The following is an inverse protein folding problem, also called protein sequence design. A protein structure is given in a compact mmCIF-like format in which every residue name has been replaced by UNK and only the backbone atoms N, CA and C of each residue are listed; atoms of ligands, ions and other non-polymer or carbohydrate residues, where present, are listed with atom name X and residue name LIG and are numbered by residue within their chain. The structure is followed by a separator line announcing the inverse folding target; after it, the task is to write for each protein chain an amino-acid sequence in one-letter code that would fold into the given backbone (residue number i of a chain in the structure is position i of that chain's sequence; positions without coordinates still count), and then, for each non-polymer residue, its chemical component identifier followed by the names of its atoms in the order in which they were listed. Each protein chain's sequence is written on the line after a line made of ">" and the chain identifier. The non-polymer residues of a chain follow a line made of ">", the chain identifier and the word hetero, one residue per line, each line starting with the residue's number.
data_IF_915184433523
#
_entry.id   IF_915184433523
#
_cell.length_a   1.000
_cell.length_b   1.000
_cell.length_c   1.000
_cell.angle_alpha   90.00
_cell.angle_beta   90.00
_cell.angle_gamma   90.00
#
_symmetry.space_group_name_H-M   'P 1'
#
loop_
_entity.id
_entity.type
_entity.pdbx_description
1 polymer ?
#
# COMPACT_ATOMS: atom_id res chain seq x y z
N UNK A 1 -4.43 5.98 4.62
CA UNK A 1 -3.32 6.52 3.46
C UNK A 1 -2.23 5.98 3.75
N UNK A 2 -1.28 6.59 2.84
CA UNK A 2 0.29 5.94 3.20
C UNK A 2 0.89 7.49 3.71
N UNK A 3 1.43 6.98 4.43
CA UNK A 3 2.47 7.67 5.63
C UNK A 3 3.49 7.93 5.19
N UNK A 4 4.03 7.32 4.33
CA UNK A 4 5.36 7.89 3.62
C UNK A 4 5.92 7.19 2.15
N UNK A 5 6.32 7.86 0.98
CA UNK A 5 6.26 7.29 0.11
C UNK A 5 6.77 5.93 0.11
N UNK A 6 6.25 5.06 -1.02
CA UNK A 6 6.37 3.64 -0.97
C UNK A 6 6.10 3.00 -2.16
N UNK A 7 6.69 2.38 -2.83
CA UNK A 7 6.16 1.40 -4.29
C UNK A 7 4.93 0.61 -3.61
N UNK A 8 3.79 0.61 -4.74
CA UNK A 8 2.75 -0.41 -4.68
C UNK A 8 3.43 -1.37 -5.23
N UNK A 9 3.42 -2.66 -5.02
CA UNK A 9 3.76 -4.10 -5.58
C UNK A 9 2.57 -4.79 -6.14
N UNK A 10 3.45 -5.72 -7.53
CA UNK A 10 2.26 -6.42 -7.88
C UNK A 10 2.37 -8.00 -6.97
N UNK A 11 3.10 -8.14 -5.90
CA UNK A 11 3.29 -9.53 -5.08
C UNK A 11 3.74 -8.29 -3.69
N UNK A 12 3.54 -9.71 -2.45
CA UNK A 12 3.71 -9.07 -1.71
C UNK A 12 5.50 -9.03 -0.90
N UNK A 13 5.74 -9.96 -2.02
CA UNK A 13 7.91 -9.58 -1.75
C UNK A 13 8.54 -8.31 -2.04
N UNK A 14 9.50 -8.16 -1.26
CA UNK A 14 10.13 -6.87 -1.30
C UNK A 14 10.74 -6.37 -2.98
N UNK A 15 10.89 -7.57 -3.56
CA UNK A 15 11.69 -8.14 -4.89
C UNK A 15 10.40 -8.18 -5.68
N UNK A 16 8.95 -8.15 -5.83
CA UNK A 16 7.98 -8.14 -6.50
C UNK A 16 8.19 -6.79 -7.40
N UNK A 17 7.38 -6.86 -8.63
CA UNK A 17 7.28 -5.87 -9.55
C UNK A 17 6.72 -4.36 -9.20
N UNK A 18 7.13 -2.94 -9.05
CA UNK A 18 6.92 -1.96 -8.65
C UNK A 18 5.59 -2.01 -9.68
N UNK A 19 4.01 -1.74 -9.41
CA UNK A 19 3.10 -1.00 -10.36
C UNK A 19 3.45 0.64 -10.49
N UNK A 20 3.18 1.05 -9.36
CA UNK A 20 3.63 2.31 -9.30
C UNK A 20 4.01 2.95 -8.27
N UNK A 21 4.77 4.01 -7.89
CA UNK A 21 5.33 4.66 -6.21
C UNK A 21 3.79 5.32 -5.67
N UNK A 22 3.83 5.63 -4.59
CA UNK A 22 2.27 6.08 -3.76
C UNK A 22 2.87 7.23 -3.06
N UNK A 23 2.55 8.26 -3.38
CA UNK A 23 3.06 9.65 -2.24
C UNK A 23 2.37 9.11 -1.11
N UNK A 24 2.95 9.97 0.12
CA UNK A 24 2.38 10.37 1.28
C UNK A 24 0.79 11.18 1.08
N UNK A 25 0.14 10.97 2.23
CA UNK A 25 -1.14 11.26 1.75
C UNK A 25 -2.15 10.91 0.90
N UNK A 26 -1.57 10.20 0.20
CA UNK A 26 -2.56 8.94 -0.87
C UNK A 26 -3.42 7.98 -0.50
N UNK A 27 -4.47 7.90 -0.74
CA UNK A 27 -5.51 6.75 -0.41
C UNK A 27 -5.04 5.44 -1.12
N UNK A 28 -5.58 4.93 0.15
CA UNK A 28 -5.04 3.62 0.15
C UNK A 28 -6.06 2.85 1.27
N UNK A 29 -6.65 1.91 0.01
CA UNK A 29 -8.14 1.14 1.00
C UNK A 29 -7.59 -0.47 1.13
N UNK A 30 -7.07 -0.49 2.18
CA UNK A 30 -7.07 -2.11 2.76
C UNK A 30 -8.27 -2.68 2.68
N UNK A 31 -7.75 -3.74 2.19
CA UNK A 31 -8.92 -5.24 1.64
C UNK A 31 -8.43 -6.22 3.06
N UNK A 32 -6.80 -6.70 2.90
CA UNK A 32 -6.80 -7.45 3.84
C UNK A 32 -5.17 -6.73 4.16
N UNK A 33 -5.04 -7.96 5.44
CA UNK A 33 -3.37 -7.60 6.03
C UNK A 33 -3.18 -9.52 6.29
N UNK A 34 -1.65 -9.55 5.31
CA UNK A 34 -1.33 -10.69 5.46
C UNK A 34 0.42 -10.13 6.14
N UNK A 35 0.41 -11.18 7.49
CA UNK A 35 1.97 -10.68 8.53
C UNK A 35 1.91 -9.12 8.18
N UNK A 36 3.11 -9.14 7.50
CA UNK A 36 4.11 -7.44 7.52
C UNK A 36 2.99 -6.48 6.46
N UNK A 37 2.52 -7.02 5.84
CA UNK A 37 1.79 -6.38 4.65
C UNK A 37 0.31 -5.84 4.42
N UNK A 38 0.20 -5.46 4.01
CA UNK A 38 -1.46 -5.04 3.29
C UNK A 38 -1.37 -4.98 1.93
N UNK A 39 -2.50 -5.87 1.44
CA UNK A 39 -3.36 -6.15 0.42
C UNK A 39 -4.51 -5.13 -0.04
N UNK A 40 -4.39 -4.15 -0.99
CA UNK A 40 -5.30 -3.16 -1.23
C UNK A 40 -5.55 -2.19 -2.22
N UNK A 41 -6.14 -1.29 -2.33
CA UNK A 41 -6.80 -0.81 -3.78
C UNK A 41 -5.87 0.83 -3.44
N UNK A 42 -5.43 1.03 -4.85
CA UNK A 42 -4.95 2.80 -4.56
C UNK A 42 -6.12 3.60 -5.80
N UNK A 43 -7.16 3.85 -5.17
CA UNK A 43 -7.95 4.59 -6.01
C UNK A 43 -7.36 5.76 -7.09
N UNK A 44 -6.73 6.62 -6.40
CA UNK A 44 -6.03 7.76 -7.32
C UNK A 44 -5.18 6.63 -8.75
N UNK A 45 -4.51 5.76 -8.75
CA UNK A 45 -4.43 5.01 -9.90
C UNK A 45 -5.13 3.96 -10.44
N UNK A 46 -6.35 3.87 -9.73
CA UNK A 46 -7.13 2.73 -10.10
C UNK A 46 -6.30 1.05 -10.20
N UNK A 47 -5.74 1.25 -9.20
CA UNK A 47 -4.75 -0.01 -9.16
C UNK A 47 -5.21 -0.61 -7.73
N UNK A 48 -4.68 -2.80 -7.87
CA UNK A 48 -4.51 -3.07 -6.33
C UNK A 48 -3.22 -4.13 -6.75
N UNK A 49 -2.73 -4.11 -5.25
CA UNK A 49 -1.42 -4.27 -5.36
C UNK A 49 -0.91 -4.42 -3.66
N UNK A 50 0.32 -4.49 -2.98
CA UNK A 50 0.82 -4.79 -2.15
C UNK A 50 1.37 -3.49 -1.54
N UNK A 51 1.66 -3.36 -0.55
CA UNK A 51 2.24 -1.93 0.45
C UNK A 51 2.95 -2.43 1.57
N UNK A 52 3.73 -2.60 2.19
CA UNK A 52 4.26 -3.17 4.01
C UNK A 52 3.48 -2.64 5.03
N UNK A 53 2.62 -3.31 5.78
CA UNK A 53 1.58 -2.36 6.59
C UNK A 53 2.15 -1.84 7.68
N UNK A 54 3.17 -1.23 7.53
CA UNK A 54 4.31 -0.62 8.57
C UNK A 54 3.85 0.94 7.95
N UNK A 55 3.86 1.44 6.55
CA UNK A 55 3.74 2.39 5.99
C UNK A 55 1.95 3.14 5.83
N UNK A 56 1.27 2.81 6.28
CA UNK A 56 -0.17 2.90 6.59
C UNK A 56 -0.62 3.79 8.00
N UNK A 57 -0.89 4.91 7.72
CA UNK A 57 -1.61 5.49 8.94
C UNK A 57 -2.58 4.89 9.41
N UNK A 58 -2.62 5.02 11.39
CA UNK A 58 -3.11 4.17 12.05
C UNK A 58 -4.40 4.94 12.00
N UNK A 59 -5.94 4.51 11.56
CA UNK A 59 -6.88 5.63 12.12
C UNK A 59 -6.80 6.09 13.25
N UNK A 60 -7.12 7.50 13.51
CA UNK A 60 -7.45 8.33 14.25
C UNK A 60 -8.28 7.83 15.54
N UNK A 61 -8.14 7.17 16.45
CA UNK A 61 -9.23 7.07 17.69
C UNK A 61 -10.37 7.76 17.92
#
# INVERSE_FOLDING_TARGET
>A
MIASAVPLRAGPKPDSDTLVELAAGESFEVLEFAGDHAWGVAPGHNLVGYVPAAVLERPAA
#
